data_IF_985437307956
#
_entry.id   IF_985437307956
#
_cell.length_a   1.000
_cell.length_b   1.000
_cell.length_c   1.000
_cell.angle_alpha   90.00
_cell.angle_beta   90.00
_cell.angle_gamma   90.00
#
_symmetry.space_group_name_H-M   'P 1'
#
loop_
_entity.id
_entity.type
_entity.pdbx_description
1 polymer ?
#
# COMPACT_ATOMS: atom_id res chain seq x y z
N UNK A 1 25.45 7.34 10.29
CA UNK A 1 24.45 7.61 8.73
C UNK A 1 24.60 6.83 8.13
N UNK A 2 23.41 6.52 7.51
CA UNK A 2 22.55 5.01 7.00
C UNK A 2 23.40 5.47 5.19
N UNK A 3 24.01 4.58 4.85
CA UNK A 3 24.65 4.47 3.01
C UNK A 3 23.05 3.60 2.66
N UNK A 4 22.60 4.26 1.53
CA UNK A 4 21.63 4.24 0.74
C UNK A 4 21.52 3.66 -0.70
N UNK A 5 21.14 2.86 -1.43
CA UNK A 5 21.49 2.24 -2.91
C UNK A 5 19.84 3.14 -3.32
N UNK A 6 19.68 3.51 -4.12
CA UNK A 6 17.97 3.70 -4.86
C UNK A 6 18.02 2.83 -6.16
N UNK A 7 17.31 1.59 -6.24
CA UNK A 7 16.86 1.18 -7.48
C UNK A 7 15.49 1.25 -8.11
N UNK A 8 15.73 1.64 -9.59
CA UNK A 8 14.28 1.96 -10.03
C UNK A 8 14.26 3.80 -9.87
N UNK A 9 14.49 4.63 -10.66
CA UNK A 9 14.23 6.02 -10.32
C UNK A 9 13.40 5.83 -11.48
N UNK A 10 12.05 5.74 -11.67
CA UNK A 10 10.90 5.96 -12.46
C UNK A 10 9.64 6.60 -11.77
N UNK A 11 8.76 6.81 -11.98
CA UNK A 11 7.76 7.36 -11.23
C UNK A 11 7.79 7.95 -9.83
N UNK A 12 7.64 6.99 -9.50
CA UNK A 12 7.75 6.53 -7.55
C UNK A 12 9.40 6.69 -7.37
N UNK A 13 10.31 6.03 -7.88
CA UNK A 13 11.44 6.11 -7.56
C UNK A 13 12.38 7.67 -7.12
N UNK A 14 11.74 8.21 -8.45
CA UNK A 14 12.30 9.84 -8.09
C UNK A 14 11.95 10.23 -6.75
N UNK A 15 10.43 10.38 -6.32
CA UNK A 15 10.21 10.43 -4.82
C UNK A 15 10.76 10.12 -3.59
N UNK A 16 11.38 8.69 -4.23
CA UNK A 16 11.98 8.02 -2.86
C UNK A 16 13.52 8.74 -2.69
N UNK A 17 13.79 8.85 -3.51
CA UNK A 17 15.42 9.42 -3.91
C UNK A 17 15.18 10.92 -3.55
N UNK A 18 14.23 11.55 -3.68
CA UNK A 18 13.97 13.39 -3.10
C UNK A 18 14.03 13.08 -1.78
N UNK A 19 12.72 12.19 -1.01
CA UNK A 19 12.65 12.01 0.73
C UNK A 19 14.24 11.77 1.11
N UNK A 20 15.00 10.33 0.79
CA UNK A 20 16.25 10.35 1.22
C UNK A 20 16.80 11.17 0.93
N UNK A 21 17.34 11.84 0.05
CA UNK A 21 18.42 13.25 -0.16
C UNK A 21 18.10 14.34 0.97
N UNK A 22 16.44 14.45 1.26
CA UNK A 22 16.72 15.70 2.69
C UNK A 22 16.43 15.07 3.97
N UNK A 23 16.87 13.87 4.12
CA UNK A 23 17.28 13.00 5.36
C UNK A 23 18.45 13.48 5.80
N UNK A 24 18.41 14.23 6.96
CA UNK A 24 19.70 14.39 7.51
C UNK A 24 20.87 13.33 7.88
N UNK A 25 20.39 12.48 7.95
CA UNK A 25 20.65 10.64 8.86
C UNK A 25 20.63 10.02 7.17
N UNK A 26 20.99 10.18 6.32
CA UNK A 26 20.93 9.31 5.23
C UNK A 26 21.89 9.99 4.24
N UNK A 27 22.65 9.17 3.16
CA UNK A 27 23.91 9.09 2.42
C UNK A 27 22.99 8.48 1.37
N UNK A 28 22.95 8.89 0.47
CA UNK A 28 22.86 8.32 -1.09
C UNK A 28 23.89 7.89 -1.52
N UNK A 29 24.74 6.37 -1.34
CA UNK A 29 25.77 6.28 -2.46
C UNK A 29 25.49 5.80 -3.71
N UNK A 30 24.49 5.56 -3.76
CA UNK A 30 24.20 4.85 -5.69
C UNK A 30 22.58 5.02 -5.75
N UNK A 31 22.68 5.30 -7.22
CA UNK A 31 21.22 5.37 -7.77
C UNK A 31 21.24 4.35 -9.09
N UNK A 32 20.26 3.49 -9.15
CA UNK A 32 20.19 2.30 -10.10
C UNK A 32 19.14 2.80 -10.89
N UNK A 33 19.12 2.44 -12.35
CA UNK A 33 18.09 2.41 -13.16
C UNK A 33 18.42 2.11 -14.62
N UNK A 34 18.11 0.70 -15.36
CA UNK A 34 18.30 0.59 -16.32
C UNK A 34 18.54 0.89 -17.49
N UNK A 35 17.90 2.26 -17.78
CA UNK A 35 17.85 3.40 -19.09
C UNK A 35 19.28 4.39 -18.53
N UNK A 36 20.17 4.56 -18.83
CA UNK A 36 21.40 5.59 -18.83
C UNK A 36 20.46 6.82 -19.12
N UNK A 37 19.88 7.10 -19.38
CA UNK A 37 19.14 8.71 -20.08
C UNK A 37 17.89 8.75 -18.66
N UNK A 38 17.60 8.38 -17.68
CA UNK A 38 17.02 8.62 -16.77
C UNK A 38 17.98 8.73 -15.61
N UNK A 39 18.91 8.32 -15.42
CA UNK A 39 20.67 8.37 -14.90
C UNK A 39 21.03 9.97 -14.98
N UNK A 40 21.36 10.09 -16.05
CA UNK A 40 21.59 11.60 -16.33
C UNK A 40 20.82 12.42 -16.05
N UNK A 41 19.65 12.66 -16.34
CA UNK A 41 17.91 13.50 -16.17
C UNK A 41 18.51 13.42 -14.72
N UNK A 42 18.81 12.61 -13.61
CA UNK A 42 18.49 12.21 -11.95
C UNK A 42 19.59 13.06 -11.79
N UNK A 43 20.78 12.78 -12.00
CA UNK A 43 22.02 13.36 -11.42
C UNK A 43 22.09 14.95 -11.79
N UNK A 44 21.71 15.63 -12.62
CA UNK A 44 21.14 16.92 -13.29
C UNK A 44 20.17 17.42 -12.22
N UNK A 45 19.07 16.46 -12.42
CA UNK A 45 17.91 17.11 -11.32
C UNK A 45 18.14 17.28 -9.75
N UNK A 46 18.75 16.34 -9.30
CA UNK A 46 19.04 16.95 -7.54
C UNK A 46 20.62 16.87 -7.20
N UNK A 47 21.58 17.33 -8.28
CA UNK A 47 22.54 18.00 -8.31
C UNK A 47 23.43 16.89 -8.07
N UNK A 48 23.49 15.19 -8.13
CA UNK A 48 24.02 14.45 -7.05
C UNK A 48 25.58 14.49 -7.56
N UNK A 49 26.24 14.24 -5.89
CA UNK A 49 27.86 14.57 -6.35
C UNK A 49 28.32 13.45 -6.53
N UNK A 50 29.65 13.54 -7.55
CA UNK A 50 30.70 12.86 -8.31
C UNK A 50 30.63 11.31 -7.67
N UNK A 51 30.59 11.19 -6.52
CA UNK A 51 30.71 10.41 -5.10
C UNK A 51 29.77 9.16 -5.31
N UNK A 52 28.33 9.94 -5.84
CA UNK A 52 27.44 8.76 -6.05
C UNK A 52 26.90 8.27 -6.91
N UNK A 53 27.14 6.55 -7.43
CA UNK A 53 27.67 5.52 -8.40
C UNK A 53 26.19 5.52 -8.82
N UNK A 54 26.40 6.07 -10.15
CA UNK A 54 25.28 5.95 -11.41
C UNK A 54 25.69 4.57 -11.91
N UNK A 55 24.77 3.43 -12.04
CA UNK A 55 24.92 2.22 -12.74
C UNK A 55 23.19 2.03 -13.51
N UNK A 56 23.77 0.81 -14.47
CA UNK A 56 22.59 0.40 -14.91
C UNK A 56 22.22 -1.03 -14.46
N UNK A 57 23.34 -1.50 -13.88
CA UNK A 57 23.53 -3.34 -13.03
C UNK A 57 23.51 -3.22 -11.83
N UNK A 58 22.11 -3.02 -11.57
CA UNK A 58 21.99 -3.29 -9.83
C UNK A 58 22.94 -3.97 -8.98
N UNK A 59 23.87 -5.19 -9.91
CA UNK A 59 24.67 -6.60 -9.10
C UNK A 59 25.66 -5.82 -8.66
N UNK A 60 25.91 -4.27 -9.50
CA UNK A 60 27.06 -3.37 -9.04
C UNK A 60 27.01 -2.70 -7.37
N UNK A 61 26.30 -2.86 -7.01
CA UNK A 61 25.91 -2.59 -5.77
C UNK A 61 26.56 -3.47 -4.49
N UNK A 62 26.58 -5.08 -5.09
CA UNK A 62 27.57 -5.74 -3.81
C UNK A 62 28.93 -5.48 -4.21
N UNK A 63 29.26 -4.59 -4.87
CA UNK A 63 30.91 -3.79 -4.51
C UNK A 63 30.77 -2.96 -3.32
N UNK A 64 29.64 -2.42 -3.13
CA UNK A 64 29.76 -1.01 -2.04
C UNK A 64 29.72 -1.83 -0.43
N UNK A 65 31.21 -1.71 -0.45
CA UNK A 65 30.98 -2.55 1.16
C UNK A 65 30.54 -1.33 2.76
N UNK A 66 30.03 -0.27 2.49
CA UNK A 66 29.56 0.45 3.06
C UNK A 66 27.97 0.55 2.82
N UNK A 67 27.46 -0.11 1.90
CA UNK A 67 26.30 -0.15 1.53
C UNK A 67 24.97 -0.74 3.15
N UNK A 68 24.78 -0.21 3.38
CA UNK A 68 23.48 -0.11 4.52
C UNK A 68 22.23 -0.86 4.32
N UNK A 69 21.56 -0.17 3.11
CA UNK A 69 20.20 -0.02 2.92
C UNK A 69 20.31 0.10 1.82
N UNK A 70 18.89 -0.95 0.94
CA UNK A 70 17.98 -0.42 -0.45
C UNK A 70 17.21 0.29 -0.11
N UNK A 71 16.40 1.00 -1.45
CA UNK A 71 14.88 1.44 -1.68
C UNK A 71 14.88 0.97 -2.60
N UNK A 72 13.69 -0.06 -3.06
CA UNK A 72 13.28 -0.38 -4.51
C UNK A 72 11.82 -0.08 -5.08
N UNK A 73 11.99 0.75 -6.32
CA UNK A 73 10.78 1.35 -6.94
C UNK A 73 10.68 0.90 -8.23
N UNK A 74 11.33 -0.27 -8.88
CA UNK A 74 10.96 -1.22 -10.16
C UNK A 74 9.58 -1.93 -10.22
N UNK A 75 9.57 -2.21 -11.23
CA UNK A 75 8.28 -3.29 -11.36
C UNK A 75 7.90 -4.31 -10.41
N UNK A 76 7.00 -4.70 -10.13
CA UNK A 76 6.55 -5.93 -8.74
C UNK A 76 7.10 -7.25 -9.02
N UNK A 77 6.76 -7.16 -10.69
CA UNK A 77 7.54 -8.72 -10.54
C UNK A 77 9.44 -9.12 -10.67
N UNK A 78 9.95 -7.84 -10.58
CA UNK A 78 11.65 -7.95 -10.05
C UNK A 78 11.55 -7.75 -8.54
N UNK A 79 10.79 -7.56 -7.65
CA UNK A 79 11.30 -7.52 -6.19
C UNK A 79 11.58 -7.99 -5.82
N UNK A 80 11.42 -9.84 -5.98
CA UNK A 80 11.96 -10.67 -5.26
C UNK A 80 12.92 -10.84 -5.28
N UNK A 81 13.74 -11.08 -6.63
CA UNK A 81 15.10 -10.99 -6.82
C UNK A 81 15.98 -9.92 -6.36
N UNK A 82 15.24 -8.51 -6.68
CA UNK A 82 16.33 -7.63 -5.91
C UNK A 82 16.37 -7.84 -4.21
N UNK A 83 14.99 -7.77 -3.94
CA UNK A 83 14.78 -7.78 -2.26
C UNK A 83 15.59 -8.87 -1.83
N UNK A 84 15.77 -10.12 -2.53
CA UNK A 84 16.32 -11.48 -2.03
C UNK A 84 17.78 -11.58 -2.12
N UNK A 85 18.22 -10.62 -3.17
CA UNK A 85 20.24 -10.33 -2.95
C UNK A 85 20.14 -9.42 -2.48
N UNK A 86 19.86 -7.94 -2.21
CA UNK A 86 19.63 -7.04 -1.12
C UNK A 86 20.06 -7.72 0.44
N UNK A 87 19.02 -8.16 0.62
CA UNK A 87 19.19 -9.50 2.22
C UNK A 87 20.39 -9.71 1.96
N UNK A 88 20.57 -10.95 1.06
CA UNK A 88 21.82 -11.85 1.27
C UNK A 88 23.07 -11.02 1.34
N UNK A 89 22.84 -9.93 0.84
CA UNK A 89 24.26 -8.78 1.12
C UNK A 89 24.21 -7.96 2.22
N UNK A 90 23.37 -8.31 2.98
CA UNK A 90 23.34 -7.69 4.55
C UNK A 90 22.46 -6.51 4.56
N UNK A 91 22.19 -5.90 3.69
CA UNK A 91 21.26 -4.80 3.18
C UNK A 91 19.94 -4.51 4.11
N UNK A 92 19.58 -3.44 4.96
CA UNK A 92 17.53 -3.66 5.05
C UNK A 92 17.39 -3.13 3.57
N UNK A 93 15.91 -3.32 3.44
CA UNK A 93 15.26 -2.94 2.78
C UNK A 93 13.91 -2.40 2.67
N UNK A 94 13.64 -1.25 1.90
CA UNK A 94 12.32 -0.43 1.71
C UNK A 94 12.11 -1.37 0.24
N UNK A 95 10.80 -1.72 -0.35
CA UNK A 95 10.45 -1.86 -1.46
C UNK A 95 8.84 -1.33 -1.62
N UNK A 96 8.78 -0.84 -2.47
CA UNK A 96 7.53 -0.43 -3.28
C UNK A 96 6.40 -1.75 -3.42
N UNK A 97 5.12 -1.23 -2.84
CA UNK A 97 4.20 -2.28 -3.15
C UNK A 97 3.89 -2.74 -4.58
N UNK A 98 3.09 -3.75 -4.64
CA UNK A 98 3.44 -4.99 -3.47
C UNK A 98 4.39 -5.65 -3.34
N UNK A 99 4.85 -6.47 -2.51
CA UNK A 99 6.38 -7.03 -2.11
C UNK A 99 6.87 -7.60 -2.37
N UNK A 100 5.53 -8.57 -3.25
CA UNK A 100 5.84 -9.81 -4.01
C UNK A 100 4.30 -9.98 -4.74
N UNK A 101 4.50 -11.13 -5.90
CA UNK A 101 3.37 -11.30 -6.37
C UNK A 101 3.03 -12.59 -6.16
N UNK A 102 3.71 -13.03 -5.09
CA UNK A 102 3.48 -14.89 -4.51
C UNK A 102 3.79 -14.67 -2.89
N UNK A 103 2.86 -15.19 -3.10
CA UNK A 103 2.67 -14.94 -1.31
C UNK A 103 3.61 -15.89 -0.28
N UNK A 104 4.33 -17.09 -1.01
CA UNK A 104 5.41 -17.77 -0.82
C UNK A 104 6.48 -16.91 -1.20
N UNK A 105 6.93 -16.52 -1.67
CA UNK A 105 8.13 -15.43 -2.11
C UNK A 105 7.91 -14.37 -0.77
N UNK A 106 7.35 -13.56 -0.47
CA UNK A 106 6.86 -12.96 0.25
C UNK A 106 7.39 -13.24 1.55
N UNK A 107 6.80 -13.93 2.13
CA UNK A 107 6.86 -15.23 3.23
C UNK A 107 8.66 -15.57 3.47
N UNK A 108 9.29 -16.24 2.00
CA UNK A 108 10.46 -16.33 2.01
C UNK A 108 11.56 -15.22 2.57
N UNK A 109 11.04 -14.29 2.03
CA UNK A 109 12.04 -12.74 2.18
C UNK A 109 11.71 -12.10 3.20
N UNK A 110 10.40 -12.27 4.27
CA UNK A 110 10.41 -12.14 5.14
C UNK A 110 10.89 -12.77 6.67
N UNK A 111 11.38 -14.34 6.12
CA UNK A 111 12.03 -15.40 6.90
C UNK A 111 13.81 -14.89 7.16
N UNK A 112 13.86 -14.86 5.55
CA UNK A 112 15.63 -14.22 5.44
C UNK A 112 15.62 -12.99 6.33
N UNK A 113 15.14 -11.84 5.85
CA UNK A 113 14.91 -10.96 6.39
C UNK A 113 15.27 -11.15 8.11
N UNK A 114 14.15 -11.87 8.62
CA UNK A 114 14.34 -12.18 10.21
C UNK A 114 15.68 -13.04 10.37
N UNK A 115 15.59 -13.82 9.73
CA UNK A 115 17.19 -14.69 10.04
C UNK A 115 18.12 -13.57 10.20
N UNK A 116 18.58 -13.17 9.37
CA UNK A 116 19.29 -11.48 8.81
C UNK A 116 19.61 -10.71 10.33
N UNK A 117 18.26 -10.49 10.74
CA UNK A 117 18.54 -9.53 11.74
C UNK A 117 17.85 -8.26 10.71
N UNK A 118 17.56 -7.71 9.74
CA UNK A 118 17.56 -7.14 8.84
C UNK A 118 15.97 -6.31 8.69
N UNK A 119 15.97 -5.09 8.67
CA UNK A 119 14.71 -4.76 8.26
C UNK A 119 14.01 -4.75 7.07
N UNK A 120 12.90 -5.31 7.09
CA UNK A 120 12.24 -5.25 5.71
C UNK A 120 10.84 -4.53 5.52
N UNK A 121 10.74 -4.17 4.58
CA UNK A 121 9.60 -2.70 4.98
C UNK A 121 8.70 -2.23 3.40
N UNK A 122 7.44 -2.93 3.37
CA UNK A 122 7.07 -2.09 2.34
C UNK A 122 6.21 -0.43 2.37
N UNK A 123 6.26 -0.11 1.45
CA UNK A 123 5.87 1.34 0.74
C UNK A 123 4.40 1.46 0.79
N UNK A 124 3.76 1.30 1.91
CA UNK A 124 2.35 1.48 2.10
C UNK A 124 2.29 2.83 2.50
N UNK A 125 2.28 3.68 1.33
CA UNK A 125 2.45 5.20 1.43
C UNK A 125 1.07 6.06 2.32
N UNK A 126 -0.01 4.93 2.07
CA UNK A 126 -1.27 5.39 2.45
C UNK A 126 -1.62 5.00 4.26
N UNK A 127 -1.17 4.54 4.36
CA UNK A 127 -1.08 3.59 5.85
C UNK A 127 -0.19 5.04 7.14
N UNK A 128 0.37 5.91 6.58
CA UNK A 128 1.38 6.82 6.81
C UNK A 128 0.69 8.43 6.50
N UNK A 129 -0.46 8.55 5.97
CA UNK A 129 -1.43 9.63 5.68
C UNK A 129 -1.82 10.08 7.13
N UNK A 130 -1.75 11.26 7.02
CA UNK A 130 -1.94 11.59 8.75
C UNK A 130 -3.98 11.65 8.43
N UNK A 131 -4.54 11.78 7.97
CA UNK A 131 -6.21 11.19 7.61
C UNK A 131 -6.55 9.87 8.14
N UNK A 132 -5.37 8.65 7.93
CA UNK A 132 -5.61 7.71 8.26
C UNK A 132 -5.20 7.33 9.66
N UNK A 133 -3.69 8.14 10.19
CA UNK A 133 -3.88 8.00 11.35
C UNK A 133 -4.87 8.72 12.05
N UNK A 134 -5.48 9.42 11.76
CA UNK A 134 -6.43 10.16 12.92
C UNK A 134 -7.45 9.70 12.49
N UNK A 135 -7.76 8.66 11.42
CA UNK A 135 -8.84 7.90 11.61
C UNK A 135 -8.80 6.64 12.41
N UNK A 136 -7.84 5.79 12.51
CA UNK A 136 -7.09 4.99 13.45
C UNK A 136 -8.01 5.49 14.65
N UNK A 137 -7.44 6.90 15.06
CA UNK A 137 -7.59 7.17 16.75
C UNK A 137 -9.01 6.83 17.01
N UNK A 138 -10.03 7.35 16.26
CA UNK A 138 -11.51 8.07 15.81
C UNK A 138 -11.79 6.62 16.03
N UNK A 139 -11.75 5.70 15.48
CA UNK A 139 -11.99 4.12 15.59
C UNK A 139 -11.55 3.89 16.96
N UNK A 140 -10.37 3.73 17.33
CA UNK A 140 -9.93 3.24 18.92
C UNK A 140 -10.46 4.21 19.80
N UNK A 141 -10.98 5.37 19.78
CA UNK A 141 -11.52 6.17 20.64
C UNK A 141 -13.57 5.42 21.20
N UNK A 142 -13.77 4.54 19.84
CA UNK A 142 -15.25 4.37 20.19
C UNK A 142 -16.38 5.21 19.27
N UNK A 143 -15.95 6.13 18.78
CA UNK A 143 -17.03 7.44 18.26
C UNK A 143 -17.69 7.06 17.56
N UNK A 144 -17.64 6.04 16.92
CA UNK A 144 -18.30 5.17 16.27
C UNK A 144 -19.81 4.28 16.68
N UNK A 145 -19.61 4.23 17.61
CA UNK A 145 -20.32 2.92 18.59
C UNK A 145 -20.07 1.51 17.97
N UNK A 146 -20.95 1.08 17.77
CA UNK A 146 -20.73 -0.81 17.04
C UNK A 146 -20.68 -0.95 15.40
N UNK A 147 -19.75 -0.80 15.10
CA UNK A 147 -19.18 -0.57 13.74
C UNK A 147 -20.25 -1.83 12.91
N UNK A 148 -20.48 -1.34 11.68
CA UNK A 148 -21.62 -2.28 11.13
C UNK A 148 -20.95 -2.17 9.59
N UNK A 149 -20.40 -1.54 8.87
CA UNK A 149 -19.48 -1.97 8.08
C UNK A 149 -18.63 -0.75 7.37
N UNK A 150 -17.90 -1.20 6.06
CA UNK A 150 -16.94 -0.23 5.84
C UNK A 150 -17.30 -0.22 4.17
N UNK A 151 -17.38 0.54 3.11
CA UNK A 151 -16.96 1.03 2.06
C UNK A 151 -16.21 1.62 1.50
N UNK A 152 -15.50 1.35 -0.05
CA UNK A 152 -14.51 2.09 -0.27
C UNK A 152 -14.25 2.66 -1.98
N UNK A 153 -14.41 3.51 -2.68
CA UNK A 153 -14.56 3.62 -3.89
C UNK A 153 -13.49 4.62 -4.67
N UNK A 154 -12.24 3.52 -5.38
CA UNK A 154 -10.75 3.85 -6.29
C UNK A 154 -10.95 3.78 -7.78
N UNK A 155 -11.36 5.40 -8.16
CA UNK A 155 -12.08 5.19 -9.23
C UNK A 155 -11.29 6.24 -10.12
N UNK A 156 -11.06 6.27 -11.53
CA UNK A 156 -10.26 6.91 -12.50
C UNK A 156 -10.26 6.60 -13.44
N UNK A 157 -9.88 7.44 -15.08
CA UNK A 157 -9.71 7.46 -15.81
C UNK A 157 -7.86 6.95 -15.96
N UNK A 158 -7.62 6.22 -16.41
CA UNK A 158 -6.14 5.92 -16.44
C UNK A 158 -5.44 6.87 -15.54
N UNK A 159 -3.95 6.47 -15.52
CA UNK A 159 -3.65 4.77 -16.71
C UNK A 159 -3.64 3.81 -16.94
N UNK A 160 -3.82 2.85 -17.49
CA UNK A 160 -4.42 1.18 -17.40
C UNK A 160 -3.08 0.88 -17.25
N UNK A 161 -2.69 -0.12 -16.36
CA UNK A 161 -1.05 -1.07 -16.55
C UNK A 161 -1.10 -2.27 -17.54
N UNK A 162 -0.46 -2.92 -17.67
CA UNK A 162 -0.74 -4.25 -18.59
C UNK A 162 0.47 -4.71 -17.77
N UNK A 163 0.77 -4.76 -16.38
CA UNK A 163 1.62 -5.91 -15.55
C UNK A 163 0.57 -6.43 -14.65
N UNK A 164 -0.48 -5.46 -14.09
CA UNK A 164 -1.16 -5.92 -13.20
C UNK A 164 -2.58 -5.75 -13.53
N UNK A 165 -3.83 -6.14 -13.20
CA UNK A 165 -5.16 -5.62 -13.02
C UNK A 165 -5.39 -4.42 -11.87
N UNK A 166 -7.16 -4.06 -12.19
CA UNK A 166 -6.98 -2.88 -11.26
C UNK A 166 -7.19 -3.16 -9.98
N UNK A 167 -7.50 -4.95 -9.69
CA UNK A 167 -7.36 -5.19 -8.01
C UNK A 167 -5.82 -5.23 -7.14
N UNK A 168 -4.49 -5.39 -8.30
CA UNK A 168 -3.49 -5.11 -7.55
C UNK A 168 -2.65 -4.07 -7.77
N UNK A 169 -3.63 -3.38 -8.53
CA UNK A 169 -2.91 -2.00 -8.63
C UNK A 169 -3.85 -1.18 -7.32
N UNK A 170 -5.09 -0.90 -7.27
CA UNK A 170 -6.02 -0.41 -6.58
C UNK A 170 -6.45 -1.34 -5.26
N UNK A 171 -6.59 -1.80 -5.12
CA UNK A 171 -7.37 -2.32 -3.86
C UNK A 171 -6.37 -2.63 -2.42
N UNK A 172 -5.24 -2.74 -2.57
CA UNK A 172 -3.81 -3.10 -1.84
C UNK A 172 -4.17 -1.77 -0.80
N UNK A 173 -4.63 -0.56 -1.28
CA UNK A 173 -4.25 0.34 -0.28
C UNK A 173 -5.68 0.60 0.67
N UNK A 174 -6.98 0.25 0.25
CA UNK A 174 -7.86 0.33 0.85
C UNK A 174 -7.93 -0.89 1.51
N UNK A 175 -7.38 -2.15 1.30
CA UNK A 175 -7.45 -3.15 2.00
C UNK A 175 -6.28 -2.99 3.51
N UNK A 176 -5.29 -2.22 3.12
CA UNK A 176 -4.25 -1.75 4.33
C UNK A 176 -4.90 -0.52 4.97
N UNK A 177 -5.88 0.21 4.32
CA UNK A 177 -6.52 1.27 5.40
C UNK A 177 -7.70 0.33 6.61
N UNK A 178 -8.57 -0.33 6.10
CA UNK A 178 -9.31 -1.02 6.79
C UNK A 178 -9.05 -1.90 7.78
N UNK A 179 -7.97 -3.00 7.11
CA UNK A 179 -6.48 -3.40 8.15
C UNK A 179 -6.81 -2.97 9.06
N UNK A 180 -5.94 -1.82 8.94
CA UNK A 180 -5.14 -1.06 9.79
C UNK A 180 -5.92 -0.46 10.95
N UNK A 181 -7.43 -0.05 10.48
CA UNK A 181 -8.21 0.94 11.00
C UNK A 181 -8.87 0.22 12.06
N UNK A 182 -9.02 -1.70 11.72
CA UNK A 182 -10.22 -2.52 12.48
C UNK A 182 -9.01 -2.99 13.48
N UNK A 183 -7.44 -3.09 12.72
CA UNK A 183 -6.94 -3.58 13.92
C UNK A 183 -6.94 -5.26 13.46
N UNK A 184 -7.34 -5.77 12.56
CA UNK A 184 -7.77 -7.01 11.75
C UNK A 184 -7.37 -7.28 10.71
N UNK A 185 -7.16 -8.23 9.86
CA UNK A 185 -7.09 -9.07 8.58
C UNK A 185 -8.66 -10.10 8.52
N UNK A 186 -8.97 -9.69 7.28
CA UNK A 186 -10.49 -10.73 7.00
C UNK A 186 -10.06 -11.75 6.98
N UNK A 187 -11.12 -12.80 7.65
CA UNK A 187 -11.33 -14.42 7.63
C UNK A 187 -11.65 -14.68 5.85
N UNK A 188 -12.13 -13.97 5.21
CA UNK A 188 -12.67 -14.60 4.17
C UNK A 188 -12.77 -13.02 2.90
N UNK A 189 -12.94 -13.86 1.50
CA UNK A 189 -12.85 -12.80 0.23
C UNK A 189 -13.67 -12.89 -0.54
N UNK A 190 -14.40 -12.01 -1.27
CA UNK A 190 -14.69 -12.67 -2.57
C UNK A 190 -14.47 -10.94 -3.66
N UNK A 191 -14.55 -11.62 -4.72
CA UNK A 191 -14.08 -10.64 -5.96
C UNK A 191 -14.79 -10.80 -6.97
N UNK A 192 -15.75 -9.71 -7.64
CA UNK A 192 -15.98 -9.59 -9.09
C UNK A 192 -15.86 -9.02 -9.72
N UNK A 193 -15.49 -8.90 -11.16
CA UNK A 193 -15.09 -8.06 -11.86
C UNK A 193 -14.98 -8.10 -13.50
N UNK A 194 -14.73 -7.06 -14.31
CA UNK A 194 -15.05 -7.14 -15.93
C UNK A 194 -13.61 -6.96 -16.78
N UNK A 195 -13.66 -7.32 -17.99
CA UNK A 195 -12.26 -6.77 -18.62
C UNK A 195 -12.84 -6.32 -20.06
N UNK A 196 -12.58 -5.18 -20.24
CA UNK A 196 -13.05 -4.41 -21.80
C UNK A 196 -11.72 -4.29 -22.50
N UNK A 197 -10.75 -3.34 -22.05
CA UNK A 197 -9.28 -3.34 -22.95
C UNK A 197 -8.41 -4.26 -22.95
N UNK A 198 -8.10 -5.04 -22.06
CA UNK A 198 -6.99 -5.66 -22.17
C UNK A 198 -7.26 -7.59 -22.33
N UNK A 199 -8.28 -7.71 -22.91
CA UNK A 199 -8.65 -8.99 -22.83
C UNK A 199 -7.22 -9.74 -23.39
N UNK A 200 -7.26 -10.95 -22.77
CA UNK A 200 -5.90 -12.19 -23.45
C UNK A 200 -6.75 -13.70 -23.67
N UNK A 201 -5.83 -13.79 -24.37
CA UNK A 201 -6.02 -14.93 -25.49
C UNK A 201 -5.18 -16.33 -24.58
N UNK A 202 -4.25 -15.96 -23.80
CA UNK A 202 -3.00 -16.90 -22.49
C UNK A 202 -3.32 -16.48 -21.36
N UNK A 203 -3.29 -17.24 -20.55
CA UNK A 203 -3.36 -16.96 -19.05
C UNK A 203 -2.03 -17.18 -18.46
N UNK A 204 -1.85 -15.49 -17.81
CA UNK A 204 -0.94 -15.64 -16.73
C UNK A 204 -1.47 -15.17 -15.54
N UNK A 205 -0.55 -15.84 -14.69
CA UNK A 205 -0.67 -16.14 -13.36
C UNK A 205 -1.61 -15.25 -12.56
N UNK A 206 -1.23 -13.75 -12.73
CA UNK A 206 -1.84 -12.52 -12.06
C UNK A 206 -2.97 -11.88 -12.89
N UNK A 207 -3.50 -12.74 -13.83
CA UNK A 207 -5.00 -12.36 -14.58
C UNK A 207 -5.86 -12.86 -14.07
N UNK A 208 -6.83 -12.24 -14.52
CA UNK A 208 -8.56 -12.53 -14.21
C UNK A 208 -8.32 -14.02 -15.49
N UNK A 209 -9.18 -15.02 -15.56
CA UNK A 209 -9.39 -16.27 -16.71
C UNK A 209 -9.53 -15.68 -18.12
N UNK A 210 -9.82 -13.83 -17.85
CA UNK A 210 -10.43 -13.05 -19.37
C UNK A 210 -9.32 -12.14 -19.61
N UNK A 211 -8.31 -11.73 -18.94
CA UNK A 211 -7.39 -10.86 -19.12
C UNK A 211 -7.14 -9.75 -17.53
N UNK A 212 -6.78 -9.04 -17.89
CA UNK A 212 -6.64 -7.64 -17.03
C UNK A 212 -7.83 -6.77 -15.99
N UNK A 213 -8.42 -7.29 -15.34
CA UNK A 213 -9.70 -6.52 -15.11
C UNK A 213 -9.76 -5.38 -14.84
N UNK A 214 -10.79 -3.88 -15.75
CA UNK A 214 -10.32 -2.98 -15.72
C UNK A 214 -11.40 -2.45 -14.51
N UNK A 215 -12.46 -3.45 -13.94
CA UNK A 215 -13.40 -3.13 -12.88
C UNK A 215 -13.48 -4.07 -11.92
N UNK A 216 -13.42 -4.01 -11.19
CA UNK A 216 -13.43 -4.80 -9.59
C UNK A 216 -14.09 -4.21 -8.62
N UNK A 217 -15.23 -5.13 -8.05
CA UNK A 217 -16.39 -4.93 -6.95
C UNK A 217 -15.84 -6.39 -5.52
N UNK A 218 -14.94 -5.67 -4.52
CA UNK A 218 -14.28 -6.49 -3.58
C UNK A 218 -15.33 -6.47 -2.75
N UNK A 219 -15.62 -7.80 -1.88
CA UNK A 219 -16.35 -7.66 -0.26
C UNK A 219 -14.93 -8.25 0.09
N UNK A 220 -14.38 -7.82 1.57
CA UNK A 220 -13.60 -8.34 2.85
C UNK A 220 -14.84 -8.72 3.70
N UNK A 221 -14.62 -9.82 4.44
CA UNK A 221 -15.28 -10.31 5.93
C UNK A 221 -14.43 -10.38 7.12
N UNK A 222 -14.26 -9.71 8.41
CA UNK A 222 -13.82 -9.98 8.83
C UNK A 222 -14.00 -10.95 10.42
N UNK A 223 -13.36 -11.44 11.34
CA UNK A 223 -13.87 -12.46 12.29
C UNK A 223 -14.93 -11.73 13.14
N UNK A 224 -14.83 -10.38 13.19
CA UNK A 224 -16.58 -10.02 14.36
C UNK A 224 -18.06 -9.90 13.32
N UNK A 225 -17.76 -10.08 11.56
CA UNK A 225 -18.40 -9.88 11.15
C UNK A 225 -18.96 -8.78 9.92
N UNK A 226 -17.95 -7.71 10.46
CA UNK A 226 -17.72 -6.76 10.13
C UNK A 226 -17.67 -6.93 8.59
N UNK A 227 -18.33 -6.01 7.38
CA UNK A 227 -18.29 -6.05 6.33
C UNK A 227 -17.44 -5.07 5.55
N UNK A 228 -16.63 -5.00 4.55
CA UNK A 228 -15.72 -3.89 3.51
C UNK A 228 -16.17 -4.34 2.25
N UNK A 229 -16.36 -3.38 1.84
CA UNK A 229 -17.01 -3.16 -0.18
C UNK A 229 -15.96 -2.12 -0.61
N UNK A 230 -15.60 -2.65 -1.92
CA UNK A 230 -14.73 -1.79 -2.31
C UNK A 230 -15.20 -1.99 -3.70
N UNK A 231 -14.88 -0.45 -4.24
CA UNK A 231 -14.91 -0.20 -5.46
C UNK A 231 -13.93 0.13 -6.31
N UNK A 232 -13.25 -0.49 -7.59
CA UNK A 232 -12.08 -0.20 -8.17
C UNK A 232 -12.19 -0.26 -9.76
N UNK A 233 -12.07 1.12 -10.36
CA UNK A 233 -12.00 0.86 -11.78
C UNK A 233 -11.16 2.26 -11.84
N UNK A 234 -10.41 1.41 -13.09
CA UNK A 234 -9.24 2.88 -14.11
C UNK A 234 -10.16 3.25 -15.54
N UNK A 235 -11.34 3.16 -15.18
CA UNK A 235 -12.37 3.42 -16.73
C UNK A 235 -13.29 4.37 -16.20
N UNK A 236 -13.25 4.62 -15.27
CA UNK A 236 -14.49 5.89 -14.80
C UNK A 236 -13.80 7.39 -14.26
N UNK A 237 -14.28 8.17 -15.51
CA UNK A 237 -13.67 9.20 -15.17
C UNK A 237 -14.27 10.12 -13.84
N UNK A 238 -15.22 9.83 -13.25
CA UNK A 238 -15.67 10.51 -11.89
C UNK A 238 -14.25 9.64 -10.89
N UNK A 239 -13.32 10.67 -10.46
CA UNK A 239 -11.92 10.36 -9.97
C UNK A 239 -12.47 10.33 -8.44
N UNK A 240 -12.65 9.26 -7.82
CA UNK A 240 -12.41 8.82 -6.24
C UNK A 240 -11.29 8.38 -5.46
N UNK A 241 -10.85 8.75 -4.21
CA UNK A 241 -10.33 8.24 -3.18
C UNK A 241 -10.68 8.33 -1.86
N UNK A 242 -11.97 7.62 -1.79
CA UNK A 242 -12.71 7.66 -0.72
C UNK A 242 -12.66 6.01 0.11
N UNK A 243 -12.90 5.86 1.72
CA UNK A 243 -13.29 5.43 2.62
C UNK A 243 -13.93 5.88 3.44
N UNK A 244 -14.89 4.91 4.18
CA UNK A 244 -15.97 5.05 4.84
C UNK A 244 -15.81 3.94 5.70
N UNK A 245 -16.17 4.33 7.35
CA UNK A 245 -16.74 2.98 8.01
C UNK A 245 -17.67 3.40 8.94
N UNK A 246 -18.69 2.79 8.98
CA UNK A 246 -20.02 3.35 9.23
C UNK A 246 -20.52 2.31 10.59
N UNK A 247 -20.66 3.02 11.65
CA UNK A 247 -21.19 2.58 12.93
C UNK A 247 -22.49 2.99 13.10
N UNK A 248 -23.09 2.90 14.81
CA UNK A 248 -24.06 2.89 15.15
C UNK A 248 -24.48 4.75 15.62
N UNK A 249 -23.41 5.24 16.01
CA UNK A 249 -23.29 6.50 16.48
C UNK A 249 -22.71 7.56 15.36
N UNK A 250 -22.14 7.12 14.35
CA UNK A 250 -21.84 8.05 12.57
C UNK A 250 -21.03 7.18 11.75
N UNK A 251 -20.51 8.53 11.31
CA UNK A 251 -19.63 7.27 10.12
C UNK A 251 -18.40 8.19 9.71
N UNK A 252 -17.45 7.84 10.01
CA UNK A 252 -15.97 8.28 9.54
C UNK A 252 -15.50 8.51 7.91
N UNK A 253 -15.22 9.35 7.34
CA UNK A 253 -15.02 9.31 5.61
C UNK A 253 -13.35 9.73 5.91
N UNK A 254 -12.91 9.21 4.83
CA UNK A 254 -11.23 9.54 4.10
C UNK A 254 -11.83 9.95 2.84
N UNK A 255 -11.45 11.06 2.77
CA UNK A 255 -11.13 11.45 1.49
C UNK A 255 -10.45 12.35 0.53
N UNK A 256 -9.77 11.37 -0.05
CA UNK A 256 -8.57 12.36 -0.40
C UNK A 256 -8.49 12.86 -1.77
N UNK A 257 -9.63 13.12 -2.05
CA UNK A 257 -10.20 14.08 -3.46
C UNK A 257 -10.57 15.66 -3.01
N UNK A 258 -11.01 15.55 -0.85
CA UNK A 258 -10.93 16.62 -0.58
C UNK A 258 -10.03 17.79 0.21
N UNK A 259 -9.08 18.36 -0.19
CA UNK A 259 -7.91 18.87 0.53
C UNK A 259 -8.08 19.83 1.32
N UNK A 260 -9.63 20.06 1.67
CA UNK A 260 -9.77 21.47 2.96
C UNK A 260 -10.55 20.41 4.31
N UNK A 261 -10.79 19.00 3.77
CA UNK A 261 -11.64 18.30 4.64
C UNK A 261 -11.35 16.54 4.72
N UNK A 262 -9.85 16.21 4.42
CA UNK A 262 -9.62 14.43 4.19
C UNK A 262 -10.12 13.71 5.03
N UNK A 263 -10.54 14.10 6.33
CA UNK A 263 -10.95 13.32 7.31
C UNK A 263 -12.21 14.05 7.99
N UNK A 264 -13.52 13.38 7.58
CA UNK A 264 -14.79 13.89 8.69
C UNK A 264 -15.80 13.16 8.98
N UNK A 265 -16.07 13.05 10.15
CA UNK A 265 -16.89 12.66 11.01
C UNK A 265 -18.15 12.98 11.09
N UNK A 266 -19.42 12.17 10.30
CA UNK A 266 -20.21 12.42 10.40
C UNK A 266 -21.30 12.04 11.33
N UNK A 267 -21.64 12.68 12.47
CA UNK A 267 -23.00 12.37 13.50
C UNK A 267 -23.77 11.87 12.74
N UNK A 268 -24.58 10.72 13.57
CA UNK A 268 -26.02 10.54 13.02
C UNK A 268 -26.35 8.98 14.03
N UNK A 269 -27.64 9.10 14.53
CA UNK A 269 -28.45 7.79 15.19
C UNK A 269 -29.54 7.97 15.06
N UNK A 270 -30.55 6.52 14.94
CA UNK A 270 -31.59 6.40 15.37
C UNK A 270 -32.31 6.50 16.72
N UNK A 271 -33.09 6.80 17.04
CA UNK A 271 -33.86 6.94 18.09
C UNK A 271 -35.04 5.99 17.90
N UNK A 272 -35.51 5.10 18.47
CA UNK A 272 -36.92 4.43 18.05
C UNK A 272 -37.82 5.09 19.03
N UNK A 273 -38.98 5.77 17.86
CA UNK A 273 -40.33 5.87 18.68
C UNK A 273 -41.44 5.10 18.01
N UNK A 274 -42.10 4.32 18.84
CA UNK A 274 -43.19 2.91 18.71
C UNK A 274 -42.69 2.34 17.09
N UNK A 275 -43.40 2.30 16.06
CA UNK A 275 -43.10 1.61 15.13
C UNK A 275 -41.72 2.05 14.09
N UNK A 276 -41.20 3.64 14.12
CA UNK A 276 -40.86 4.56 13.32
C UNK A 276 -39.67 4.49 14.07
N UNK A 277 -38.54 5.08 13.26
CA UNK A 277 -36.86 5.66 13.45
C UNK A 277 -36.99 6.73 12.72
N UNK A 278 -36.55 7.52 13.85
CA UNK A 278 -36.27 8.68 13.75
C UNK A 278 -34.66 9.45 13.78
N UNK A 279 -34.03 9.79 12.58
CA UNK A 279 -32.88 9.80 12.82
C UNK A 279 -32.46 12.04 13.66
N UNK A 280 -31.56 11.34 14.92
CA UNK A 280 -32.02 12.45 15.84
C UNK A 280 -29.82 12.61 15.67
N UNK A 281 -29.27 13.71 16.57
CA UNK A 281 -28.15 14.03 16.98
C UNK A 281 -27.11 14.49 15.42
N UNK A 282 -27.53 14.59 14.22
CA UNK A 282 -27.32 15.01 13.11
C UNK A 282 -26.17 15.98 13.18
N UNK A 283 -24.93 15.62 12.73
CA UNK A 283 -23.80 16.95 12.70
C UNK A 283 -22.75 16.50 11.54
N UNK A 284 -21.78 17.61 11.58
CA UNK A 284 -20.49 16.99 10.81
C UNK A 284 -19.27 17.91 11.73
N UNK A 285 -18.37 16.66 11.57
CA UNK A 285 -17.27 17.20 12.42
C UNK A 285 -15.58 17.28 11.04
N UNK A 286 -15.10 18.33 10.96
CA UNK A 286 -13.98 18.37 10.01
C UNK A 286 -12.94 17.77 11.46
N UNK A 287 -12.06 16.96 11.24
CA UNK A 287 -10.77 16.91 12.06
C UNK A 287 -9.77 17.49 11.76
N UNK A 288 -9.19 17.83 12.81
CA UNK A 288 -7.71 18.57 12.58
C UNK A 288 -6.88 17.78 12.01
N UNK A 289 -5.92 17.95 11.38
CA UNK A 289 -4.66 16.76 10.82
C UNK A 289 -3.16 17.50 10.98
N UNK A 290 -2.59 16.17 11.53
CA UNK A 290 -1.16 17.08 11.29
C UNK A 290 -0.74 17.03 10.28
N UNK A 291 -0.25 17.98 9.97
CA UNK A 291 1.11 18.28 8.50
C UNK A 291 1.61 16.99 8.19
N UNK A 292 1.92 17.11 7.01
CA UNK A 292 3.22 16.12 6.73
C UNK A 292 3.15 15.41 5.83
N UNK A 293 4.29 15.03 4.69
CA UNK A 293 4.43 14.20 3.47
C UNK A 293 4.12 13.01 4.12
N UNK A 294 2.85 12.16 3.07
CA UNK A 294 3.35 10.60 3.89
C UNK A 294 3.86 9.58 3.50
N UNK A 295 4.41 9.96 2.09
CA UNK A 295 6.47 9.16 2.00
C UNK A 295 7.18 9.77 2.16
N UNK A 296 7.15 11.22 2.90
CA UNK A 296 8.32 11.65 3.80
C UNK A 296 8.54 10.83 5.32
N UNK A 297 7.28 10.46 6.03
CA UNK A 297 7.13 9.30 6.90
C UNK A 297 7.68 8.22 6.82
N UNK A 298 7.22 7.29 5.88
CA UNK A 298 7.73 5.97 5.30
C UNK A 298 9.13 6.62 5.24
N UNK A 299 10.21 6.95 4.49
CA UNK A 299 11.33 7.05 4.30
C UNK A 299 11.94 7.20 5.69
N UNK A 300 11.05 8.61 6.71
CA UNK A 300 11.88 8.33 7.70
C UNK A 300 11.89 7.43 8.95
N UNK A 301 10.48 6.74 8.88
CA UNK A 301 10.25 5.56 9.87
C UNK A 301 11.33 4.56 9.10
N UNK A 302 11.13 3.97 8.45
CA UNK A 302 12.53 3.18 7.68
C UNK A 302 13.85 3.60 8.15
N UNK A 303 14.31 4.73 8.23
CA UNK A 303 15.70 4.78 8.66
C UNK A 303 15.70 4.96 10.17
N UNK A 304 14.75 5.47 10.81
CA UNK A 304 14.41 5.00 12.08
C UNK A 304 14.30 3.94 12.81
N UNK A 305 13.78 2.65 11.81
CA UNK A 305 13.79 1.24 11.98
C UNK A 305 15.15 0.62 12.28
N UNK A 306 15.92 1.31 10.70
CA UNK A 306 17.55 1.04 10.69
C UNK A 306 18.31 1.25 12.02
N UNK A 307 18.11 2.75 12.13
CA UNK A 307 18.87 2.99 13.87
C UNK A 307 18.13 2.60 14.69
N UNK A 308 17.16 1.88 15.26
CA UNK A 308 16.53 1.50 16.73
C UNK A 308 17.02 -0.04 16.22
N UNK A 309 17.07 -0.81 15.79
CA UNK A 309 16.98 -2.05 15.24
C UNK A 309 15.34 -2.74 15.62
N UNK A 310 14.87 -1.87 15.18
CA UNK A 310 13.41 -2.45 15.22
C UNK A 310 12.24 -2.19 14.24
N UNK A 311 11.74 -3.46 13.92
CA UNK A 311 10.80 -3.60 12.59
C UNK A 311 9.96 -2.58 13.04
N UNK A 312 9.01 -1.80 11.72
CA UNK A 312 8.06 -1.42 11.73
C UNK A 312 6.72 -1.67 12.27
N UNK A 313 5.89 -1.36 12.81
CA UNK A 313 4.49 -1.76 13.26
C UNK A 313 3.53 -2.17 12.14
N UNK A 314 3.30 -0.97 11.40
CA UNK A 314 2.50 -0.55 10.15
C UNK A 314 3.05 -0.76 8.66
N UNK A 315 3.91 -1.30 8.57
CA UNK A 315 4.17 -1.93 6.46
C UNK A 315 5.62 -2.42 6.95
N UNK A 316 5.49 -3.73 7.64
CA UNK A 316 6.32 -4.09 7.68
C UNK A 316 6.25 -5.17 6.45
N UNK A 317 7.59 -6.09 6.35
CA UNK A 317 7.51 -7.18 5.57
C UNK A 317 6.31 -8.04 5.41
N UNK A 318 6.03 -8.45 6.89
CA UNK A 318 4.67 -8.99 7.03
C UNK A 318 3.58 -8.79 7.36
N UNK A 319 3.14 -7.13 7.09
CA UNK A 319 1.80 -6.36 6.73
C UNK A 319 1.88 -6.61 4.88
N UNK A 320 2.79 -6.77 4.62
CA UNK A 320 3.32 -6.86 2.91
C UNK A 320 3.08 -8.14 2.58
N UNK A 321 3.02 -9.35 3.41
CA UNK A 321 3.21 -10.50 2.87
C UNK A 321 1.40 -11.22 2.91
N UNK A 322 0.75 -10.31 3.91
CA UNK A 322 -0.72 -10.73 4.43
C UNK A 322 -1.33 -9.82 3.11
N UNK A 323 -1.19 -8.72 2.72
CA UNK A 323 -1.84 -7.70 1.89
C UNK A 323 -1.92 -8.75 0.19
N UNK A 324 -0.64 -9.30 0.22
CA UNK A 324 -0.54 -10.18 -0.91
C UNK A 324 -0.99 -11.34 -0.74
N UNK A 325 -1.20 -11.99 0.46
CA UNK A 325 -2.10 -13.31 1.07
C UNK A 325 -3.51 -12.80 0.22
N UNK A 326 -4.47 -11.92 0.84
CA UNK A 326 -5.69 -11.21 0.56
C UNK A 326 -5.45 -10.61 -0.86
N UNK A 327 -4.75 -10.23 -1.92
CA UNK A 327 -4.76 -10.00 -3.50
C UNK A 327 -4.87 -11.21 -4.08
N UNK A 328 -4.28 -12.17 -3.58
CA UNK A 328 -3.86 -13.47 -4.05
C UNK A 328 -4.96 -14.43 -4.15
N UNK A 329 -6.02 -14.23 -2.61
CA UNK A 329 -6.99 -15.07 -2.55
C UNK A 329 -8.33 -14.31 -3.85
N UNK A 330 -8.40 -13.13 -3.67
CA UNK A 330 -9.44 -12.23 -4.25
C UNK A 330 -9.03 -12.57 -5.62
N UNK A 331 -7.90 -12.58 -6.41
CA UNK A 331 -7.48 -13.03 -7.92
C UNK A 331 -8.57 -14.54 -7.91
N UNK A 332 -7.79 -15.30 -7.05
CA UNK A 332 -8.56 -16.50 -7.26
C UNK A 332 -10.28 -16.22 -7.42
N UNK A 333 -11.02 -15.78 -6.52
CA UNK A 333 -12.20 -15.55 -6.37
C UNK A 333 -12.57 -15.01 -7.78
N UNK A 334 -12.01 -14.13 -8.36
CA UNK A 334 -12.17 -13.13 -9.62
C UNK A 334 -12.26 -14.52 -10.62
N UNK A 335 -11.42 -15.34 -10.60
CA UNK A 335 -11.15 -16.50 -11.61
C UNK A 335 -12.54 -17.50 -11.58
N UNK A 336 -12.94 -17.84 -10.34
CA UNK A 336 -13.98 -18.66 -9.78
C UNK A 336 -15.30 -17.67 -9.68
N UNK A 337 -15.40 -16.65 -10.87
CA UNK A 337 -17.03 -16.08 -11.39
C UNK A 337 -17.44 -15.03 -9.89
N UNK A 338 -16.84 -15.14 -8.43
CA UNK A 338 -16.82 -14.20 -7.52
C UNK A 338 -17.33 -15.04 -6.24
N UNK A 339 -16.61 -16.32 -6.19
CA UNK A 339 -16.75 -17.32 -5.58
C UNK A 339 -16.02 -17.01 -4.17
N UNK A 340 -16.63 -17.12 -2.96
CA UNK A 340 -16.15 -17.01 -1.54
C UNK A 340 -14.74 -17.78 -1.30
N UNK A 341 -13.78 -16.70 -0.92
CA UNK A 341 -12.41 -17.78 -0.42
C UNK A 341 -12.18 -17.53 0.85
N UNK A 342 -12.23 -18.71 1.78
CA UNK A 342 -11.66 -18.66 3.10
C UNK A 342 -10.16 -18.15 3.24
N UNK A 343 -9.82 -17.20 3.81
CA UNK A 343 -8.11 -16.78 4.55
C UNK A 343 -8.34 -17.87 5.68
N UNK A 344 -7.30 -18.90 5.69
CA UNK A 344 -6.59 -19.55 6.76
C UNK A 344 -5.27 -18.55 7.41
N UNK A 345 -6.09 -18.08 8.90
CA UNK A 345 -4.81 -17.98 9.50
C UNK A 345 -3.79 -19.03 10.03
N UNK A 346 -2.69 -18.95 8.73
CA UNK A 346 -1.98 -20.03 9.22
C UNK A 346 -0.37 -19.41 9.35
#
# INVERSE_FOLDING_TARGET
MINIAVIGVGRWGVHLLRNFLALPQVNVVAVVDPLPERLAVIKQQFNLDEKVVLTTQWQDLKGLSELTAVAIATPATTHYALVKDALNWGCHVLAEKPLTLYPTECQELCDLARQQQLILMVDHTYLFHPAVEGGKAVLQAGKLGDLRYGYAARTHLGPVRQDVDALWDLAIHDIAIFNNWLGQVPISVQATGRVWLQQQTTKEIHTSASGLADLVWVTLTYPDGFQAYIHLCWLNPDKQRRLAVVGSLGTLVFDEMSPSSPLTLLHGEFQRQEHLFLPINQSQETLELQTGEPLQRVCSTFITSILQNTQPQISSGEVGTQLVKILSALTTSLNQNGKLIPLNNS
#
